data_IF_392515980096
#
_entry.id   IF_392515980096
#
_cell.length_a   1.000
_cell.length_b   1.000
_cell.length_c   1.000
_cell.angle_alpha   90.00
_cell.angle_beta   90.00
_cell.angle_gamma   90.00
#
_symmetry.space_group_name_H-M   'P 1'
#
loop_
_entity.id
_entity.type
_entity.pdbx_description
1 polymer ?
#
# COMPACT_ATOMS: atom_id res chain seq x y z
N UNK A 1 -0.72 -26.63 78.99
CA UNK A 1 -1.44 -25.58 77.95
C UNK A 1 -1.62 -25.69 76.45
N UNK A 2 -2.27 -25.39 76.08
CA UNK A 2 -3.27 -26.37 74.50
C UNK A 2 -2.75 -25.15 73.86
N UNK A 3 -2.41 -24.52 72.56
CA UNK A 3 -2.41 -23.83 71.45
C UNK A 3 -3.25 -23.62 70.80
N UNK A 4 -3.34 -21.81 71.19
CA UNK A 4 -4.91 -21.30 70.42
C UNK A 4 -4.23 -20.93 68.76
N UNK A 5 -5.25 -21.85 68.46
CA UNK A 5 -5.23 -21.94 66.97
C UNK A 5 -6.09 -20.40 66.34
N UNK A 6 -4.98 -19.31 65.65
CA UNK A 6 -5.62 -18.44 65.17
C UNK A 6 -5.96 -18.32 63.80
N UNK A 7 -7.87 -18.36 63.32
CA UNK A 7 -8.70 -18.70 62.63
C UNK A 7 -8.59 -16.94 61.74
N UNK A 8 -7.39 -16.66 60.87
CA UNK A 8 -7.63 -15.66 60.11
C UNK A 8 -8.60 -15.87 58.94
N UNK A 9 -9.71 -14.89 59.17
CA UNK A 9 -10.42 -14.63 58.23
C UNK A 9 -10.08 -14.24 56.75
N UNK A 10 -10.04 -15.18 56.01
CA UNK A 10 -9.44 -15.21 54.55
C UNK A 10 -11.16 -13.85 54.20
N UNK A 11 -10.26 -12.84 53.85
CA UNK A 11 -10.69 -11.71 53.29
C UNK A 11 -10.80 -11.72 51.73
N UNK A 12 -11.77 -12.43 51.28
CA UNK A 12 -12.00 -12.18 49.57
C UNK A 12 -11.60 -11.19 49.18
N UNK A 13 -10.08 -10.37 48.49
CA UNK A 13 -9.94 -9.42 47.32
C UNK A 13 -10.89 -10.08 46.15
N UNK A 14 -12.33 -9.40 45.71
CA UNK A 14 -12.89 -9.64 44.79
C UNK A 14 -11.90 -8.55 43.52
N UNK A 15 -10.70 -9.00 43.09
CA UNK A 15 -9.85 -8.37 41.95
C UNK A 15 -11.01 -8.25 40.89
N UNK A 16 -11.42 -6.90 40.69
CA UNK A 16 -12.18 -6.56 39.61
C UNK A 16 -11.91 -7.31 38.25
N UNK A 17 -12.37 -7.72 37.76
CA UNK A 17 -12.51 -8.66 36.33
C UNK A 17 -12.03 -7.55 35.04
N UNK A 18 -11.47 -7.20 34.99
CA UNK A 18 -10.97 -6.17 33.59
C UNK A 18 -11.58 -6.65 32.57
N UNK A 19 -12.65 -6.54 32.10
CA UNK A 19 -13.73 -7.03 30.99
C UNK A 19 -12.36 -6.31 29.67
N UNK A 20 -11.58 -7.47 29.19
CA UNK A 20 -10.78 -7.12 28.18
C UNK A 20 -11.67 -6.34 26.79
N UNK A 21 -11.41 -5.48 26.43
CA UNK A 21 -11.85 -4.32 25.64
C UNK A 21 -11.99 -5.08 24.25
N UNK A 22 -13.03 -5.53 23.82
CA UNK A 22 -13.24 -5.79 22.29
C UNK A 22 -12.43 -5.40 21.65
N UNK A 23 -11.62 -5.63 20.33
CA UNK A 23 -11.05 -4.91 19.21
C UNK A 23 -12.22 -5.51 18.02
N UNK A 24 -12.58 -3.66 17.51
CA UNK A 24 -13.19 -3.94 15.92
C UNK A 24 -12.69 -3.75 15.03
N UNK A 25 -13.01 -4.08 13.41
CA UNK A 25 -12.59 -3.76 12.19
C UNK A 25 -13.28 -2.16 12.34
N UNK A 26 -13.06 -1.63 10.99
CA UNK A 26 -13.24 -0.57 10.86
C UNK A 26 -14.57 -0.43 9.71
N UNK A 27 -15.03 -1.48 9.68
CA UNK A 27 -16.70 -1.36 9.29
C UNK A 27 -17.50 -1.92 10.47
N UNK A 28 -17.06 -1.83 12.00
CA UNK A 28 -17.53 -2.22 13.18
C UNK A 28 -17.68 -3.64 13.41
N UNK A 29 -17.19 -4.54 12.49
CA UNK A 29 -17.40 -5.84 13.16
C UNK A 29 -16.13 -6.20 13.67
N UNK A 30 -16.51 -7.42 15.25
CA UNK A 30 -15.68 -7.66 16.01
C UNK A 30 -14.79 -8.40 15.49
N UNK A 31 -13.16 -8.43 15.99
CA UNK A 31 -12.27 -9.20 15.66
C UNK A 31 -12.53 -11.05 16.11
N UNK A 32 -12.47 -11.63 15.25
CA UNK A 32 -12.54 -13.61 15.18
C UNK A 32 -11.31 -13.40 16.14
N UNK A 33 -11.54 -14.16 17.78
CA UNK A 33 -10.56 -14.05 18.46
C UNK A 33 -10.60 -15.58 18.66
N UNK A 34 -10.99 -16.47 18.05
CA UNK A 34 -10.54 -18.04 17.62
C UNK A 34 -9.58 -17.92 16.38
N UNK A 35 -9.13 -17.35 15.60
CA UNK A 35 -8.10 -16.96 14.90
C UNK A 35 -6.59 -16.71 15.67
N UNK A 36 -5.76 -17.25 15.49
CA UNK A 36 -4.42 -16.71 16.33
C UNK A 36 -4.29 -15.44 15.86
N UNK A 37 -3.62 -14.85 14.74
CA UNK A 37 -3.62 -13.85 14.55
C UNK A 37 -4.24 -12.74 15.29
N UNK A 38 -5.60 -13.23 15.54
CA UNK A 38 -6.69 -11.64 16.15
C UNK A 38 -6.15 -11.76 17.22
N UNK A 39 -6.27 -12.78 17.61
CA UNK A 39 -5.80 -13.36 19.53
C UNK A 39 -4.42 -12.10 20.10
N UNK A 40 -4.03 -12.38 18.80
CA UNK A 40 -2.71 -11.01 19.46
C UNK A 40 -3.35 -9.84 19.56
N UNK A 41 -4.10 -9.77 19.13
CA UNK A 41 -4.42 -7.88 18.81
C UNK A 41 -5.20 -7.50 20.18
N UNK A 42 -4.06 -6.52 20.70
CA UNK A 42 -5.39 -5.74 22.06
C UNK A 42 -5.23 -4.73 22.34
N UNK A 43 -5.90 -3.83 22.96
CA UNK A 43 -6.24 -2.62 23.20
C UNK A 43 -4.73 -2.49 23.80
N UNK A 44 -4.20 -0.91 23.49
CA UNK A 44 -3.22 -0.46 24.11
C UNK A 44 -3.38 0.11 25.83
N UNK A 45 -2.05 0.05 26.38
CA UNK A 45 -2.65 0.40 28.28
C UNK A 45 -2.46 1.81 28.48
N UNK A 46 -1.96 2.31 27.38
CA UNK A 46 -2.00 4.05 28.03
C UNK A 46 -2.96 5.15 27.42
N UNK A 47 -3.40 5.53 28.34
CA UNK A 47 -4.14 6.69 27.98
C UNK A 47 -3.02 7.70 26.93
N UNK A 48 -3.78 8.55 26.04
CA UNK A 48 -4.97 8.78 25.43
C UNK A 48 -4.97 7.45 24.28
N UNK A 49 -4.59 6.57 24.08
CA UNK A 49 -4.34 5.34 23.13
C UNK A 49 -4.91 4.18 23.40
N UNK A 50 -5.52 4.42 24.70
CA UNK A 50 -6.03 2.89 24.92
C UNK A 50 -7.35 2.15 23.86
N UNK A 51 -8.07 2.90 23.55
CA UNK A 51 -8.92 2.65 22.33
C UNK A 51 -8.58 2.26 21.28
N UNK A 52 -7.43 2.20 20.80
CA UNK A 52 -6.29 1.85 19.88
C UNK A 52 -6.12 0.45 19.97
N UNK A 53 -6.16 -0.66 19.07
CA UNK A 53 -5.35 -2.01 19.37
C UNK A 53 -4.48 -2.03 18.16
N UNK A 54 -3.45 -2.73 18.81
CA UNK A 54 -2.53 -3.55 18.38
C UNK A 54 -1.85 -4.46 18.45
N UNK A 55 -0.96 -5.65 17.80
CA UNK A 55 -0.68 -7.01 17.87
C UNK A 55 1.02 -6.71 19.07
N UNK A 56 0.08 -6.96 20.06
CA UNK A 56 0.48 -6.87 21.48
C UNK A 56 1.48 -8.10 21.60
N UNK A 57 0.44 -8.95 21.89
CA UNK A 57 0.16 -10.35 22.27
C UNK A 57 1.40 -11.32 21.49
N UNK A 58 2.00 -11.29 20.88
CA UNK A 58 3.15 -11.76 19.19
C UNK A 58 3.95 -11.97 20.65
N UNK A 59 4.89 -13.46 20.35
CA UNK A 59 6.06 -14.19 21.08
C UNK A 59 7.46 -13.38 20.79
N UNK A 60 7.47 -12.67 19.36
CA UNK A 60 8.42 -12.11 19.69
C UNK A 60 8.84 -10.58 19.69
N UNK A 61 9.97 -10.40 20.33
CA UNK A 61 9.95 -8.62 21.44
C UNK A 61 10.34 -7.42 20.37
N UNK A 62 9.40 -6.46 20.02
CA UNK A 62 9.67 -5.51 19.47
C UNK A 62 11.29 -5.04 19.38
N UNK A 63 11.59 -5.14 17.99
CA UNK A 63 13.41 -5.04 17.15
C UNK A 63 14.07 -6.12 17.14
N UNK A 64 13.10 -7.69 17.68
CA UNK A 64 13.55 -8.64 17.41
C UNK A 64 14.00 -9.73 15.80
N UNK A 65 14.07 -10.45 15.80
CA UNK A 65 14.85 -10.73 14.43
C UNK A 65 13.52 -11.84 13.86
N UNK A 66 13.29 -11.16 12.35
CA UNK A 66 12.07 -11.47 11.41
C UNK A 66 12.34 -13.32 11.10
N UNK A 67 13.04 -13.73 11.78
CA UNK A 67 13.29 -15.42 11.65
C UNK A 67 13.00 -16.06 12.86
N UNK A 68 12.18 -15.28 13.62
CA UNK A 68 11.24 -16.10 15.29
C UNK A 68 10.23 -14.96 15.05
N UNK A 69 9.65 -14.75 13.52
CA UNK A 69 8.54 -14.48 13.21
C UNK A 69 8.00 -13.16 13.69
N UNK A 70 6.64 -12.38 13.56
CA UNK A 70 6.33 -11.14 13.79
C UNK A 70 6.53 -10.46 14.96
N UNK A 71 7.16 -9.37 14.90
CA UNK A 71 7.48 -8.82 16.95
C UNK A 71 6.01 -7.93 16.80
N UNK A 72 6.49 -8.19 17.91
CA UNK A 72 4.89 -7.26 19.26
C UNK A 72 5.40 -5.61 18.55
N UNK A 73 4.22 -5.31 18.27
CA UNK A 73 3.72 -3.55 18.10
C UNK A 73 3.99 -3.27 19.08
N UNK A 74 4.52 -1.63 19.22
CA UNK A 74 4.37 -0.67 20.39
C UNK A 74 3.66 0.68 20.10
N UNK A 75 2.70 0.51 21.04
CA UNK A 75 1.78 1.41 20.94
C UNK A 75 2.39 3.54 20.61
N UNK A 76 2.19 3.82 19.72
CA UNK A 76 2.70 5.43 19.35
C UNK A 76 1.47 5.80 20.07
N UNK A 77 2.27 7.67 20.83
CA UNK A 77 1.50 8.55 21.41
C UNK A 77 0.30 8.97 20.31
N UNK A 78 0.41 8.82 18.99
CA UNK A 78 -0.83 9.51 18.25
C UNK A 78 -1.56 8.66 18.03
N UNK A 79 -1.24 7.53 18.09
CA UNK A 79 -2.68 6.37 17.97
C UNK A 79 -2.24 5.19 16.88
N UNK A 80 -0.94 5.23 16.26
CA UNK A 80 -0.42 4.10 15.40
C UNK A 80 0.20 3.45 15.88
N UNK A 81 0.35 2.20 15.58
CA UNK A 81 1.22 0.67 15.77
C UNK A 81 2.78 1.03 15.35
N UNK A 82 3.38 0.90 16.05
CA UNK A 82 5.01 0.25 15.44
C UNK A 82 5.32 -0.60 15.26
N UNK A 83 6.35 -1.32 14.34
CA UNK A 83 6.27 -2.62 13.97
C UNK A 83 8.15 -2.36 14.11
N UNK A 84 8.93 -2.50 15.42
CA UNK A 84 10.58 -2.91 14.94
C UNK A 84 10.45 -4.20 14.63
N UNK A 85 11.39 -4.40 13.65
CA UNK A 85 12.09 -5.93 13.34
C UNK A 85 13.60 -5.57 13.26
N UNK A 86 13.77 -6.85 12.93
CA UNK A 86 15.71 -6.73 12.34
C UNK A 86 15.59 -7.82 11.19
N UNK A 87 15.35 -7.40 9.91
CA UNK A 87 15.70 -8.93 8.44
C UNK A 87 17.00 -8.56 8.42
N UNK A 88 17.61 -9.65 8.02
CA UNK A 88 19.12 -10.17 7.74
C UNK A 88 19.94 -9.22 8.71
N UNK A 89 20.11 -8.49 9.71
CA UNK A 89 20.56 -7.64 10.06
C UNK A 89 20.24 -6.12 9.89
N UNK A 90 19.54 -6.02 9.49
CA UNK A 90 18.35 -4.56 9.04
C UNK A 90 17.73 -4.54 9.72
N UNK A 91 17.91 -3.16 10.51
CA UNK A 91 16.48 -2.57 11.38
C UNK A 91 15.67 -2.00 10.35
N UNK A 92 14.57 -2.99 10.34
CA UNK A 92 13.26 -2.22 9.58
C UNK A 92 12.13 -1.70 11.02
N UNK A 93 11.50 -0.91 10.34
CA UNK A 93 10.40 -0.27 11.03
C UNK A 93 9.23 0.55 9.93
N UNK A 94 8.07 -0.61 10.64
CA UNK A 94 6.73 -0.49 10.01
C UNK A 94 6.03 0.52 10.71
N UNK A 95 4.82 1.10 10.34
CA UNK A 95 3.84 1.99 11.32
C UNK A 95 2.85 1.80 10.77
N UNK A 96 1.68 1.18 11.85
CA UNK A 96 0.41 1.25 11.42
C UNK A 96 -0.97 1.58 11.78
N UNK A 97 -1.66 1.82 10.20
CA UNK A 97 -2.82 2.05 11.12
C UNK A 97 -3.74 0.87 11.74
N UNK A 98 -3.84 0.35 12.58
CA UNK A 98 -4.70 -1.02 12.91
C UNK A 98 -6.65 -0.49 13.63
N UNK A 99 -6.95 -1.69 14.32
CA UNK A 99 -8.11 -1.80 15.08
C UNK A 99 -8.27 -0.47 16.13
N UNK A 100 -10.01 -0.93 16.48
CA UNK A 100 -10.40 0.16 17.98
C UNK A 100 -10.98 -0.46 18.55
N UNK A 101 -11.54 -0.17 19.83
CA UNK A 101 -11.98 -0.45 20.63
C UNK A 101 -13.79 0.15 20.55
N UNK A 102 -13.67 0.41 19.79
CA UNK A 102 -15.25 1.45 19.37
C UNK A 102 -15.28 0.66 18.31
N UNK A 103 -16.76 0.62 18.53
CA UNK A 103 -17.34 -0.17 17.15
C UNK A 103 -17.71 1.09 15.81
N UNK A 104 -18.30 2.05 16.56
CA UNK A 104 -18.15 3.18 15.38
C UNK A 104 -16.63 3.75 15.71
N UNK A 105 -15.71 3.68 14.28
CA UNK A 105 -14.28 4.31 14.18
C UNK A 105 -15.09 6.04 13.75
N UNK A 106 -16.21 6.18 13.32
CA UNK A 106 -16.53 7.93 13.49
C UNK A 106 -16.22 8.06 14.58
N UNK A 107 -16.37 7.50 15.68
CA UNK A 107 -17.18 8.02 17.60
C UNK A 107 -16.00 8.75 17.52
N UNK A 108 -14.26 9.50 17.36
CA UNK A 108 -13.82 9.83 17.36
C UNK A 108 -12.86 9.16 18.45
N UNK A 109 -12.91 8.08 18.68
CA UNK A 109 -11.72 7.44 19.56
C UNK A 109 -11.40 6.75 19.00
N UNK A 110 -11.29 6.60 17.31
CA UNK A 110 -10.82 5.71 16.65
C UNK A 110 -10.20 6.88 15.76
N UNK A 111 -9.08 6.30 15.56
CA UNK A 111 -8.16 7.01 13.75
C UNK A 111 -9.34 6.56 12.58
N UNK A 112 -9.97 7.40 12.20
CA UNK A 112 -10.33 7.15 11.11
C UNK A 112 -9.95 7.86 9.95
N UNK A 113 -8.94 7.58 9.08
CA UNK A 113 -8.03 8.08 8.15
C UNK A 113 -7.95 7.05 7.46
N UNK A 114 -7.27 6.99 6.32
CA UNK A 114 -6.73 5.57 4.82
C UNK A 114 -7.75 5.03 4.73
N UNK A 115 -9.42 5.36 4.66
CA UNK A 115 -10.12 4.60 4.26
C UNK A 115 -10.12 3.37 3.09
N UNK A 116 -9.23 4.21 2.02
CA UNK A 116 -9.67 3.39 0.90
C UNK A 116 -8.26 3.03 0.73
N UNK A 117 -7.54 2.84 1.58
CA UNK A 117 -5.81 2.02 2.28
C UNK A 117 -6.01 0.97 2.99
N UNK A 118 -7.08 0.73 3.15
CA UNK A 118 -7.34 -0.16 4.76
C UNK A 118 -7.61 -1.41 3.90
N UNK A 119 -7.45 -2.55 4.10
CA UNK A 119 -7.62 -3.81 3.04
C UNK A 119 -8.58 -4.08 4.34
N UNK A 120 -9.29 -5.62 3.90
CA UNK A 120 -10.06 -6.15 4.29
C UNK A 120 -9.46 -6.99 5.85
N UNK A 121 -8.35 -6.80 5.86
CA UNK A 121 -8.10 -7.40 7.55
C UNK A 121 -8.18 -6.18 8.56
N UNK A 122 -8.54 -4.64 7.80
CA UNK A 122 -8.61 -3.61 8.83
C UNK A 122 -7.74 -2.79 9.12
N UNK A 123 -6.22 -2.83 8.76
CA UNK A 123 -5.05 -2.38 8.37
C UNK A 123 -4.79 -1.65 7.76
N UNK A 124 -3.97 -0.59 7.62
CA UNK A 124 -3.17 -0.41 6.68
C UNK A 124 -1.51 0.39 7.16
N UNK A 125 -0.80 -0.05 5.97
CA UNK A 125 0.60 0.96 6.69
C UNK A 125 0.25 2.62 6.30
N UNK A 126 1.66 3.03 7.28
CA UNK A 126 1.59 4.32 7.62
C UNK A 126 2.70 4.81 7.22
N UNK A 127 3.29 5.65 6.08
CA UNK A 127 4.29 6.63 6.34
C UNK A 127 5.06 7.57 6.28
N UNK A 128 5.58 8.15 7.34
CA UNK A 128 5.73 8.89 7.70
C UNK A 128 6.64 10.12 6.66
N UNK A 129 5.98 11.52 6.71
CA UNK A 129 6.71 12.13 5.62
C UNK A 129 8.29 12.79 5.67
N UNK A 130 8.38 12.75 7.72
CA UNK A 130 9.76 13.34 8.22
C UNK A 130 10.28 12.28 8.15
N UNK A 131 10.45 11.09 8.23
CA UNK A 131 11.00 9.82 8.33
C UNK A 131 10.93 9.18 10.05
N UNK A 132 10.06 9.91 10.45
CA UNK A 132 9.86 9.84 12.09
C UNK A 132 8.74 9.24 12.91
N UNK A 133 8.80 8.67 13.83
CA UNK A 133 7.48 8.22 14.52
C UNK A 133 7.04 9.13 15.01
N UNK A 134 6.86 10.95 15.13
CA UNK A 134 6.72 11.72 15.19
C UNK A 134 6.14 12.47 14.42
N UNK A 135 5.82 12.26 13.41
CA UNK A 135 5.46 12.79 12.01
C UNK A 135 4.32 13.80 12.52
N UNK A 136 3.89 14.40 11.64
CA UNK A 136 2.84 15.24 12.00
C UNK A 136 1.99 15.02 10.81
N UNK A 137 2.93 14.44 9.72
CA UNK A 137 2.31 13.87 8.22
C UNK A 137 2.53 12.73 7.35
N UNK A 138 1.40 12.40 7.26
CA UNK A 138 1.40 10.59 6.92
C UNK A 138 0.93 10.31 5.57
N UNK A 139 1.67 9.32 4.81
CA UNK A 139 0.95 8.61 3.80
C UNK A 139 0.48 7.30 4.19
N UNK A 140 -1.04 7.48 3.73
CA UNK A 140 -1.41 6.03 3.54
C UNK A 140 -1.10 5.08 2.78
N UNK A 141 -0.07 3.88 3.14
CA UNK A 141 0.86 3.11 2.27
C UNK A 141 1.74 3.26 2.57
N UNK A 142 2.39 2.29 1.75
CA UNK A 142 4.75 2.52 2.14
C UNK A 142 5.18 3.23 1.45
N UNK A 143 4.80 4.57 0.71
CA UNK A 143 4.86 5.29 0.10
C UNK A 143 5.62 6.36 0.44
N UNK A 144 6.53 7.26 0.31
CA UNK A 144 6.48 9.21 0.60
C UNK A 144 6.12 9.55 -0.67
N UNK A 145 5.38 9.27 -1.10
CA UNK A 145 4.82 9.86 -2.92
C UNK A 145 4.56 11.05 -2.29
N UNK A 146 2.84 11.15 -1.44
CA UNK A 146 2.15 11.79 -0.98
C UNK A 146 2.87 12.85 -0.74
N UNK A 147 4.13 12.69 0.02
CA UNK A 147 4.22 13.94 0.98
C UNK A 147 5.45 14.96 -0.06
N UNK A 148 5.20 14.61 -1.02
CA UNK A 148 6.30 15.91 -2.34
C UNK A 148 4.83 16.78 -2.60
N UNK A 149 3.84 16.67 -2.79
CA UNK A 149 3.02 17.17 -3.24
C UNK A 149 1.59 17.59 -2.25
N UNK A 150 1.87 16.74 -0.64
CA UNK A 150 1.07 16.84 0.05
C UNK A 150 -0.78 16.68 -0.71
N UNK A 151 -0.63 15.79 -1.74
CA UNK A 151 -1.97 14.89 -2.07
C UNK A 151 -1.72 13.66 -1.56
N UNK A 152 -3.37 13.35 -0.84
CA UNK A 152 -3.13 12.13 0.26
C UNK A 152 -2.53 12.16 1.64
N UNK A 153 -2.19 13.29 2.05
CA UNK A 153 -1.17 13.02 2.99
C UNK A 153 -2.36 13.13 4.18
N UNK A 154 -2.34 12.56 5.14
CA UNK A 154 -3.41 12.79 6.18
C UNK A 154 -2.01 13.45 7.56
N UNK A 155 -3.01 14.43 8.28
CA UNK A 155 -2.64 14.93 9.60
C UNK A 155 -2.82 14.38 10.68
N UNK A 156 -2.23 14.07 11.57
CA UNK A 156 -2.12 12.97 13.04
C UNK A 156 -1.88 14.25 13.97
N UNK A 157 -2.36 13.94 15.03
CA UNK A 157 -1.88 14.69 16.07
C UNK A 157 -1.03 13.84 16.56
N UNK A 158 0.69 14.66 16.92
CA UNK A 158 1.49 13.88 17.97
C UNK A 158 1.22 12.85 19.10
N UNK A 159 -0.06 13.38 19.61
CA UNK A 159 -0.84 12.71 20.79
C UNK A 159 -2.29 12.76 20.56
N UNK A 160 -2.76 11.28 20.47
CA UNK A 160 -4.26 11.19 20.05
C UNK A 160 -4.91 11.96 21.31
N UNK A 161 -6.33 12.80 21.05
CA UNK A 161 -6.88 13.22 21.62
C UNK A 161 -8.39 13.17 21.94
N UNK A 162 -8.78 11.03 22.11
CA UNK A 162 -10.05 10.68 21.71
C UNK A 162 -10.85 11.54 20.40
N UNK A 163 -10.11 12.29 19.40
CA UNK A 163 -11.05 12.33 18.37
C UNK A 163 -10.16 12.45 17.08
N UNK A 164 -10.98 11.56 15.91
CA UNK A 164 -9.96 11.43 14.67
C UNK A 164 -10.49 12.88 14.38
N UNK A 165 -8.97 13.25 13.98
CA UNK A 165 -8.89 14.48 12.95
C UNK A 165 -9.33 13.74 11.53
N UNK A 166 -10.40 13.74 11.50
CA UNK A 166 -11.04 13.77 9.97
C UNK A 166 -10.46 14.90 9.24
N UNK A 167 -9.71 13.94 8.00
CA UNK A 167 -8.43 14.24 6.95
C UNK A 167 -9.74 15.31 6.19
N UNK A 168 -9.26 16.80 6.63
CA UNK A 168 -9.97 17.74 5.93
C UNK A 168 -9.53 17.75 4.87
N UNK A 169 -9.76 17.19 3.87
CA UNK A 169 -9.12 17.37 2.37
C UNK A 169 -9.22 19.01 2.08
N UNK A 170 -7.82 20.00 1.99
CA UNK A 170 -7.85 20.93 2.19
C UNK A 170 -8.10 21.22 0.09
N UNK A 171 -9.23 21.11 -0.19
CA UNK A 171 -9.66 21.07 -1.27
C UNK A 171 -9.07 22.92 -2.31
N UNK A 172 -7.88 22.43 -2.50
CA UNK A 172 -7.25 23.33 -3.33
C UNK A 172 -8.09 23.67 -4.82
N UNK A 173 -8.81 25.06 -4.41
CA UNK A 173 -9.45 25.58 -5.45
C UNK A 173 -8.35 25.91 -6.50
N UNK A 174 -8.38 25.34 -6.91
CA UNK A 174 -8.09 25.19 -8.95
C UNK A 174 -8.55 26.90 -9.00
N UNK A 175 -7.93 27.60 -9.15
CA UNK A 175 -8.27 28.83 -9.87
C UNK A 175 -7.69 28.66 -11.54
N UNK A 176 -8.90 28.70 -12.51
CA UNK A 176 -9.03 28.62 -13.47
C UNK A 176 -9.20 29.76 -14.67
N UNK A 177 -7.49 29.63 -15.41
CA UNK A 177 -7.02 31.13 -16.51
C UNK A 177 -8.59 30.66 -17.84
N UNK A 178 -8.61 31.96 -18.15
CA UNK A 178 -9.60 31.39 -19.77
C UNK A 178 -8.50 31.74 -20.92
N UNK A 179 -8.98 31.04 -21.79
CA UNK A 179 -8.60 30.81 -23.23
C UNK A 179 -9.29 31.26 -24.40
N UNK A 180 -8.58 32.14 -25.43
CA UNK A 180 -9.31 32.65 -26.47
C UNK A 180 -9.21 31.44 -28.22
N UNK A 181 -10.10 32.35 -28.63
CA UNK A 181 -10.24 31.23 -30.05
C UNK A 181 -9.14 31.10 -31.32
N UNK A 182 -9.29 30.32 -32.39
CA UNK A 182 -8.50 30.42 -33.50
C UNK A 182 -9.66 30.48 -34.91
N UNK A 183 -8.70 30.91 -36.29
CA UNK A 183 -9.27 30.56 -37.45
C UNK A 183 -8.56 29.77 -38.34
N UNK A 184 -8.92 29.71 -39.38
CA UNK A 184 -8.76 28.26 -40.26
C UNK A 184 -7.63 28.85 -40.96
N UNK A 185 -6.73 27.85 -41.68
CA UNK A 185 -6.43 27.62 -43.35
C UNK A 185 -5.89 26.22 -43.40
N UNK A 186 -6.13 25.45 -44.85
CA UNK A 186 -5.51 24.15 -45.18
C UNK A 186 -4.57 24.83 -45.99
N UNK A 187 -3.28 24.25 -46.79
CA UNK A 187 -3.02 22.17 -46.77
C UNK A 187 -1.97 22.44 -47.43
N UNK A 188 -0.95 20.91 -47.07
CA UNK A 188 -0.06 20.57 -48.47
C UNK A 188 0.68 19.41 -47.91
N UNK A 189 0.46 18.40 -48.99
CA UNK A 189 0.94 17.06 -48.80
C UNK A 189 2.30 16.54 -48.96
N UNK A 190 2.95 15.51 -48.54
CA UNK A 190 3.98 14.71 -48.96
C UNK A 190 4.17 13.68 -48.60
N UNK A 191 5.01 13.34 -49.85
CA UNK A 191 5.15 11.44 -50.20
C UNK A 191 6.33 11.34 -49.21
N UNK A 192 6.55 9.84 -48.68
CA UNK A 192 7.23 8.95 -49.57
C UNK A 192 8.19 8.37 -49.38
N UNK A 193 8.27 6.99 -48.52
CA UNK A 193 9.75 6.30 -48.59
C UNK A 193 9.87 4.70 -48.79
N UNK A 194 10.17 4.47 -49.64
CA UNK A 194 10.51 3.34 -49.75
C UNK A 194 10.85 2.30 -49.36
N UNK A 195 10.84 0.94 -49.19
CA UNK A 195 11.47 -0.25 -48.75
C UNK A 195 12.62 -0.64 -49.58
N UNK A 196 13.89 -0.83 -48.81
CA UNK A 196 14.99 -1.11 -49.67
C UNK A 196 15.02 -2.81 -49.40
N UNK A 197 15.25 -3.11 -51.26
CA UNK A 197 15.68 -4.48 -51.81
C UNK A 197 16.87 -5.08 -51.68
N UNK A 198 17.42 -6.13 -50.70
CA UNK A 198 18.41 -6.55 -50.45
C UNK A 198 19.16 -7.80 -49.40
N UNK A 199 18.19 -8.87 -50.24
CA UNK A 199 18.58 -9.97 -49.37
C UNK A 199 18.20 -11.29 -50.20
N UNK A 200 19.36 -11.67 -51.33
CA UNK A 200 19.15 -12.79 -51.84
C UNK A 200 20.78 -13.53 -52.36
N UNK A 201 21.29 -14.51 -52.13
CA UNK A 201 22.29 -14.80 -52.41
C UNK A 201 23.10 -15.48 -51.35
N UNK A 202 23.10 -16.97 -51.30
CA UNK A 202 24.04 -17.79 -51.20
C UNK A 202 23.96 -19.15 -49.91
N UNK A 203 23.18 -20.19 -50.73
CA UNK A 203 22.66 -21.44 -49.51
C UNK A 203 23.75 -22.25 -50.35
N UNK A 204 24.40 -22.95 -50.09
CA UNK A 204 25.71 -23.97 -50.16
C UNK A 204 26.52 -24.56 -49.16
N UNK A 205 26.36 -25.61 -48.66
CA UNK A 205 27.22 -26.29 -47.49
C UNK A 205 26.77 -26.01 -46.12
N UNK A 206 25.64 -25.71 -45.71
CA UNK A 206 24.79 -25.81 -44.46
C UNK A 206 24.29 -26.71 -43.51
N UNK A 207 24.13 -27.70 -44.35
CA UNK A 207 23.07 -28.72 -44.04
C UNK A 207 24.26 -29.48 -42.69
N UNK A 208 25.46 -29.99 -42.84
CA UNK A 208 26.03 -30.76 -41.62
C UNK A 208 26.02 -30.12 -40.54
N UNK A 209 26.18 -28.56 -40.54
CA UNK A 209 26.89 -27.70 -39.40
C UNK A 209 25.50 -27.02 -38.77
N UNK A 210 24.34 -27.47 -40.14
CA UNK A 210 23.18 -27.01 -39.28
C UNK A 210 22.66 -27.80 -38.60
N UNK A 211 22.75 -29.17 -38.42
CA UNK A 211 22.21 -30.24 -37.76
C UNK A 211 22.75 -30.09 -36.20
N UNK A 212 24.31 -30.02 -36.50
CA UNK A 212 25.18 -30.12 -35.29
C UNK A 212 24.88 -29.28 -34.53
N UNK A 213 25.02 -27.04 -35.24
CA UNK A 213 23.62 -26.41 -33.97
C UNK A 213 22.82 -26.54 -33.35
N UNK A 214 21.97 -27.29 -34.35
CA UNK A 214 20.60 -27.02 -33.76
C UNK A 214 20.50 -28.78 -33.06
N UNK A 215 21.02 -29.62 -32.74
CA UNK A 215 21.45 -30.47 -31.50
C UNK A 215 22.21 -29.68 -30.66
N UNK A 216 23.00 -28.93 -30.78
CA UNK A 216 23.93 -28.28 -29.71
C UNK A 216 22.66 -27.53 -29.02
N UNK A 217 21.79 -26.61 -29.73
CA UNK A 217 20.52 -25.37 -29.54
C UNK A 217 19.76 -26.25 -28.61
N UNK A 218 19.30 -27.32 -29.25
CA UNK A 218 18.49 -28.21 -28.48
C UNK A 218 19.19 -28.73 -26.62
N UNK A 219 20.26 -28.99 -26.88
CA UNK A 219 20.32 -29.45 -25.55
C UNK A 219 20.89 -28.55 -24.46
N UNK A 220 21.10 -27.55 -25.30
CA UNK A 220 21.11 -26.20 -23.94
C UNK A 220 19.99 -25.94 -23.86
N UNK A 221 19.37 -25.71 -24.43
CA UNK A 221 17.63 -25.79 -24.16
C UNK A 221 16.84 -26.25 -23.01
N UNK A 222 17.52 -27.72 -23.33
CA UNK A 222 16.68 -28.63 -22.23
C UNK A 222 17.94 -28.28 -20.92
N UNK A 223 18.52 -28.18 -21.00
CA UNK A 223 19.78 -27.95 -20.37
C UNK A 223 19.34 -26.52 -18.87
N UNK A 224 18.84 -25.81 -20.15
CA UNK A 224 18.77 -24.83 -19.43
C UNK A 224 16.95 -24.39 -18.74
N UNK A 225 15.80 -25.65 -19.45
CA UNK A 225 15.16 -25.32 -18.43
C UNK A 225 14.90 -26.35 -17.47
N UNK A 226 16.10 -27.57 -17.12
CA UNK A 226 16.02 -28.28 -16.23
C UNK A 226 16.88 -26.96 -15.55
N UNK A 227 17.55 -26.54 -15.55
CA UNK A 227 17.89 -25.86 -14.48
C UNK A 227 17.24 -24.44 -13.65
N UNK A 228 16.04 -24.27 -14.21
CA UNK A 228 15.18 -22.96 -14.10
C UNK A 228 13.89 -23.93 -12.80
N UNK A 229 13.92 -25.76 -13.59
CA UNK A 229 13.27 -25.99 -12.48
C UNK A 229 13.94 -26.65 -11.13
N UNK A 230 15.01 -26.98 -11.43
CA UNK A 230 15.56 -26.79 -10.18
C UNK A 230 15.87 -25.70 -9.16
N UNK A 231 15.76 -24.30 -9.49
CA UNK A 231 15.82 -23.41 -9.27
C UNK A 231 13.91 -22.98 -8.06
N UNK A 232 13.08 -23.37 -9.46
CA UNK A 232 11.94 -23.51 -8.26
C UNK A 232 11.58 -23.84 -7.49
N UNK A 233 12.15 -25.35 -7.50
CA UNK A 233 11.72 -26.20 -6.38
C UNK A 233 13.03 -25.75 -4.95
N UNK A 234 13.68 -24.97 -5.08
CA UNK A 234 14.55 -24.94 -4.10
C UNK A 234 13.57 -23.45 -3.46
N UNK A 235 13.22 -22.79 -4.32
CA UNK A 235 12.12 -21.55 -3.74
C UNK A 235 10.70 -22.64 -3.35
N UNK A 236 10.24 -23.67 -3.56
CA UNK A 236 9.00 -24.27 -3.66
C UNK A 236 9.37 -25.03 -1.93
N UNK A 237 10.32 -25.20 -1.38
CA UNK A 237 10.96 -25.77 -0.12
C UNK A 237 11.05 -24.53 0.52
N UNK A 238 11.00 -23.19 0.41
CA UNK A 238 11.21 -21.95 1.74
C UNK A 238 9.99 -22.09 1.45
N UNK A 239 9.13 -21.91 0.66
CA UNK A 239 7.85 -21.34 1.16
C UNK A 239 6.78 -22.37 1.67
N UNK A 240 7.15 -23.10 2.13
CA UNK A 240 6.09 -24.43 3.10
C UNK A 240 6.10 -23.84 4.63
N UNK A 241 6.73 -23.17 5.41
CA UNK A 241 6.47 -22.58 6.28
C UNK A 241 5.73 -20.67 6.58
N UNK A 242 6.15 -20.21 5.27
CA UNK A 242 5.02 -19.01 4.83
C UNK A 242 3.83 -18.90 3.96
N UNK A 243 3.45 -19.86 3.14
CA UNK A 243 2.40 -19.68 2.41
C UNK A 243 1.09 -20.04 2.55
N UNK A 244 0.91 -20.73 3.77
CA UNK A 244 -0.22 -20.41 4.59
C UNK A 244 -1.01 -19.19 5.09
N UNK A 245 -0.11 -18.47 5.26
CA UNK A 245 -0.86 -16.95 5.58
C UNK A 245 -0.67 -15.95 4.47
N UNK A 246 -0.05 -15.97 3.53
CA UNK A 246 0.23 -15.17 2.23
C UNK A 246 -1.78 -15.63 1.37
N UNK A 247 -2.35 -16.68 1.90
CA UNK A 247 -3.14 -17.14 1.10
C UNK A 247 -4.43 -16.35 1.60
N UNK A 248 -3.88 -16.48 3.17
CA UNK A 248 -5.54 -15.77 3.57
C UNK A 248 -5.56 -13.99 3.67
N UNK A 249 -3.85 -13.38 3.18
CA UNK A 249 -4.37 -12.29 3.23
C UNK A 249 -5.16 -11.55 1.39
N UNK A 250 -5.17 -12.26 0.78
CA UNK A 250 -5.22 -12.20 -0.67
C UNK A 250 -7.05 -13.10 -0.51
N UNK A 251 -7.47 -13.97 0.40
CA UNK A 251 -8.86 -14.74 0.36
C UNK A 251 -10.23 -13.88 0.86
N UNK A 252 -9.82 -12.54 1.30
CA UNK A 252 -11.32 -11.87 1.92
C UNK A 252 -11.08 -10.18 1.20
N UNK A 253 -10.79 -10.17 -0.33
CA UNK A 253 -11.18 -8.99 -0.81
C UNK A 253 -12.72 -9.16 -1.80
N UNK A 254 -13.63 -8.32 -0.25
CA UNK A 254 -14.99 -8.70 -0.25
C UNK A 254 -15.20 -7.28 -0.46
N UNK A 255 -14.51 -6.07 -0.46
CA UNK A 255 -14.98 -4.74 -1.34
C UNK A 255 -15.01 -5.56 -2.98
N UNK A 256 -16.48 -5.69 -2.63
CA UNK A 256 -16.96 -5.28 -4.30
C UNK A 256 -16.55 -3.59 -4.56
N UNK A 257 -15.10 -3.64 -5.34
CA UNK A 257 -15.10 -2.53 -6.15
C UNK A 257 -16.54 -2.06 -6.90
N UNK A 258 -16.45 -0.88 -6.95
CA UNK A 258 -17.82 -0.08 -7.42
C UNK A 258 -16.92 0.17 -8.59
N UNK A 259 -17.59 -1.11 -9.25
CA UNK A 259 -17.39 -1.21 -10.95
C UNK A 259 -18.79 -0.84 -11.00
N UNK A 260 -18.18 0.97 -11.27
CA UNK A 260 -19.39 1.77 -11.48
C UNK A 260 -20.37 0.98 -12.49
N UNK A 261 -21.65 0.82 -12.67
CA UNK A 261 -22.08 0.02 -13.96
C UNK A 261 -21.87 0.48 -15.15
N UNK A 262 -21.33 -0.37 -16.05
CA UNK A 262 -20.74 -0.31 -17.05
C UNK A 262 -21.75 -0.85 -18.24
N UNK A 263 -22.98 0.06 -18.14
CA UNK A 263 -23.99 0.06 -18.63
C UNK A 263 -24.62 1.84 -18.31
N UNK A 264 -24.17 2.57 -18.46
CA UNK A 264 -24.43 4.32 -19.49
C UNK A 264 -24.22 4.03 -20.77
N UNK A 265 -25.17 3.47 -21.58
CA UNK A 265 -25.25 4.15 -22.53
C UNK A 265 -24.46 4.79 -22.86
N UNK A 266 -23.44 5.28 -23.78
CA UNK A 266 -22.90 6.70 -23.98
C UNK A 266 -24.40 7.39 -24.46
N UNK A 267 -24.31 8.45 -23.94
CA UNK A 267 -25.11 9.57 -24.36
C UNK A 267 -24.25 9.74 -25.27
N UNK A 268 -24.77 10.28 -26.33
CA UNK A 268 -24.45 10.47 -27.75
C UNK A 268 -24.26 12.10 -27.81
N UNK A 269 -23.31 12.92 -27.19
CA UNK A 269 -23.37 13.91 -27.48
C UNK A 269 -23.60 14.83 -28.46
N UNK A 270 -24.63 15.17 -28.78
CA UNK A 270 -25.40 15.99 -30.13
C UNK A 270 -24.23 17.44 -30.52
N UNK A 271 -23.46 16.36 -31.68
CA UNK A 271 -22.64 17.46 -32.36
C UNK A 271 -21.76 18.15 -31.34
N UNK A 272 -20.31 17.41 -31.13
CA UNK A 272 -19.21 18.05 -31.10
C UNK A 272 -18.64 19.23 -32.21
N UNK A 273 -18.65 20.59 -32.36
CA UNK A 273 -17.94 21.21 -33.28
C UNK A 273 -16.89 20.73 -33.36
N UNK A 274 -16.06 20.43 -35.04
CA UNK A 274 -14.75 19.93 -34.94
C UNK A 274 -13.49 20.26 -34.14
N UNK A 275 -12.33 20.21 -33.77
CA UNK A 275 -11.50 20.80 -33.10
C UNK A 275 -10.67 21.73 -34.54
N UNK A 276 -10.49 22.70 -33.80
CA UNK A 276 -10.08 23.77 -34.49
C UNK A 276 -8.53 24.01 -34.40
N UNK A 277 -7.83 22.94 -35.69
CA UNK A 277 -6.32 23.40 -35.51
C UNK A 277 -5.93 24.92 -35.74
N UNK A 278 -4.33 25.12 -34.57
CA UNK A 278 -3.90 26.09 -34.53
C UNK A 278 -3.25 26.43 -35.49
N UNK A 279 -3.43 27.49 -36.90
CA UNK A 279 -2.37 27.29 -37.53
C UNK A 279 -1.20 28.73 -36.94
N UNK A 280 0.24 28.64 -36.23
CA UNK A 280 0.26 30.15 -35.70
C UNK A 280 2.01 30.10 -35.34
N UNK A 281 2.98 29.40 -36.11
CA UNK A 281 4.44 29.21 -35.34
C UNK A 281 5.08 30.23 -36.31
N UNK A 282 4.75 31.11 -37.33
CA UNK A 282 5.45 32.27 -37.52
C UNK A 282 5.83 33.92 -36.94
N UNK A 283 5.37 33.89 -35.68
CA UNK A 283 5.40 35.48 -34.96
C UNK A 283 6.49 35.37 -34.09
N UNK A 284 7.39 34.15 -34.02
CA UNK A 284 8.46 34.37 -33.07
C UNK A 284 9.72 34.56 -33.50
N UNK A 285 10.49 34.87 -35.27
CA UNK A 285 11.57 34.81 -35.42
C UNK A 285 11.84 36.05 -35.77
N UNK A 286 10.83 37.30 -35.84
CA UNK A 286 10.82 38.73 -35.96
C UNK A 286 11.33 39.09 -34.79
N UNK A 287 11.32 38.92 -33.34
CA UNK A 287 11.48 39.70 -32.32
C UNK A 287 13.23 39.39 -31.98
N UNK A 288 13.76 38.36 -32.30
CA UNK A 288 14.93 37.88 -32.19
C UNK A 288 16.46 38.34 -32.91
N UNK A 289 15.45 39.27 -33.76
CA UNK A 289 16.34 39.47 -34.68
C UNK A 289 17.42 41.18 -34.78
N UNK A 290 16.17 42.15 -33.82
CA UNK A 290 16.57 43.50 -32.94
C UNK A 290 17.43 43.06 -32.19
N UNK A 291 17.97 42.36 -31.89
CA UNK A 291 19.27 42.33 -30.57
C UNK A 291 20.47 42.54 -31.30
N UNK A 292 20.68 42.03 -32.16
CA UNK A 292 21.60 42.16 -32.44
C UNK A 292 22.62 43.15 -34.17
N UNK A 293 22.32 44.43 -33.31
CA UNK A 293 22.78 45.65 -34.24
C UNK A 293 23.29 47.09 -32.79
#
# INVERSE_FOLDING_TARGET
MPPRSILFPFLSFLTPTLAAADCFFANGTVLPTTQAFFSTIQPCVDDPVKTICCNLGRDNEPGGDYVNGYTNDECLPNGLCQNRLVKNGTKTTNYWLEYCTDKDVTSGKCLDVCRETRNDAGGTLMTPCDGTNNSTKWCCGGSTTCCTNDYGVVQLPRQFSGKAISSGVVSLSSASTPSPAPSQSLPAERKGSELSSGTKAGIGIGVVFGLLVLVGAIFFVVKALAWRRKANLQESEGLKYGDTFDKYIYAHGGYQISELSDHTEPVELENTPRPVELSNAQSLQSSLRSEMK
#
